data_IF_259983520522
#
_entry.id   IF_259983520522
#
_cell.length_a   1.000
_cell.length_b   1.000
_cell.length_c   1.000
_cell.angle_alpha   90.00
_cell.angle_beta   90.00
_cell.angle_gamma   90.00
#
_symmetry.space_group_name_H-M   'P 1'
#
loop_
_entity.id
_entity.type
_entity.pdbx_description
1 polymer ?
#
# COMPACT_ATOMS: atom_id res chain seq x y z
N UNK A 1 12.27 46.40 -0.91
CA UNK A 1 12.01 46.65 0.81
C UNK A 1 10.98 45.61 0.85
N UNK A 2 10.73 44.82 2.00
CA UNK A 2 10.05 44.22 3.06
C UNK A 2 9.90 43.03 2.94
N UNK A 3 9.97 41.86 3.41
CA UNK A 3 9.86 41.94 4.72
C UNK A 3 10.56 40.56 5.60
N UNK A 4 11.80 40.41 5.63
CA UNK A 4 12.25 39.41 6.57
C UNK A 4 11.37 38.48 8.12
N UNK A 5 10.80 38.13 7.70
CA UNK A 5 9.84 36.64 8.48
C UNK A 5 10.37 36.73 9.66
N UNK A 6 9.81 37.54 11.04
CA UNK A 6 10.29 37.42 12.45
C UNK A 6 9.42 36.22 12.80
N UNK A 7 10.05 35.32 13.46
CA UNK A 7 9.53 33.70 13.88
C UNK A 7 9.53 34.40 15.48
N UNK A 8 8.18 34.68 15.57
CA UNK A 8 8.27 34.82 16.79
C UNK A 8 7.99 33.67 17.74
N UNK A 9 9.51 33.24 18.21
CA UNK A 9 9.86 32.61 19.44
C UNK A 9 9.26 33.07 20.62
N UNK A 10 8.30 32.10 21.36
CA UNK A 10 8.26 31.99 22.52
C UNK A 10 9.13 32.92 23.30
N UNK A 11 8.74 34.67 23.68
CA UNK A 11 9.12 35.20 24.42
C UNK A 11 10.52 34.36 25.55
N UNK A 12 9.83 33.94 26.27
CA UNK A 12 9.99 33.50 27.69
C UNK A 12 11.03 31.99 27.63
N UNK A 13 10.61 31.35 26.14
CA UNK A 13 11.50 30.28 25.70
C UNK A 13 13.09 30.48 25.29
N UNK A 14 13.20 31.75 24.62
CA UNK A 14 14.14 32.65 24.28
C UNK A 14 14.88 33.44 25.29
N UNK A 15 14.06 33.78 26.41
CA UNK A 15 14.79 34.50 27.08
C UNK A 15 15.62 33.02 28.06
N UNK A 16 14.57 32.04 27.92
CA UNK A 16 15.48 31.07 28.98
C UNK A 16 16.70 30.86 28.54
N UNK A 17 16.31 30.46 27.20
CA UNK A 17 17.99 29.79 26.20
C UNK A 17 18.91 30.53 26.32
N UNK A 18 18.53 32.44 26.42
CA UNK A 18 19.96 33.05 26.05
C UNK A 18 20.41 32.62 27.56
N UNK A 19 19.82 32.50 28.76
CA UNK A 19 20.14 32.70 30.39
C UNK A 19 21.18 31.75 30.40
N UNK A 20 20.63 30.41 30.01
CA UNK A 20 21.70 29.09 30.50
C UNK A 20 22.62 28.99 29.43
N UNK A 21 22.72 29.88 27.74
CA UNK A 21 24.04 29.76 27.37
C UNK A 21 25.25 30.61 28.16
N UNK A 22 24.45 31.99 28.85
CA UNK A 22 25.25 32.72 29.84
C UNK A 22 26.45 32.05 30.77
N UNK A 23 25.25 31.13 31.58
CA UNK A 23 25.46 30.35 32.71
C UNK A 23 26.68 29.23 31.76
N UNK A 24 26.29 28.43 30.84
CA UNK A 24 27.53 27.34 30.23
C UNK A 24 28.59 28.25 29.81
N UNK A 25 28.54 29.20 29.14
CA UNK A 25 29.99 29.84 28.93
C UNK A 25 30.65 30.63 30.46
N UNK A 26 30.28 30.96 31.58
CA UNK A 26 30.40 31.22 32.58
C UNK A 26 31.08 30.03 33.22
N UNK A 27 30.59 28.76 33.13
CA UNK A 27 31.06 27.33 33.74
C UNK A 27 32.39 26.82 33.17
N UNK A 28 32.13 27.42 31.75
CA UNK A 28 32.91 26.44 30.85
C UNK A 28 34.70 27.63 31.29
N UNK A 29 34.91 28.85 31.08
CA UNK A 29 35.39 29.39 31.30
C UNK A 29 36.21 29.47 32.72
N UNK A 30 35.43 29.01 33.38
CA UNK A 30 35.86 28.99 35.02
C UNK A 30 36.94 27.57 34.90
N UNK A 31 36.56 26.76 34.10
CA UNK A 31 36.96 25.42 33.75
C UNK A 31 38.05 25.50 33.21
N UNK A 32 38.40 26.28 31.89
CA UNK A 32 39.49 26.44 31.07
C UNK A 32 40.43 27.21 31.16
N UNK A 33 40.21 28.25 32.86
CA UNK A 33 40.91 29.56 33.26
C UNK A 33 41.17 29.41 34.34
N UNK A 34 40.45 28.52 34.85
CA UNK A 34 40.54 28.38 36.39
C UNK A 34 41.56 26.81 36.47
N UNK A 35 42.81 26.78 37.17
CA UNK A 35 43.38 25.89 37.45
C UNK A 35 43.07 24.76 38.62
N UNK A 36 42.33 25.46 39.38
CA UNK A 36 41.30 24.84 41.17
C UNK A 36 40.16 24.89 40.32
N UNK A 37 39.52 24.55 39.29
CA UNK A 37 37.80 24.18 39.51
C UNK A 37 37.66 22.86 39.72
N UNK A 38 36.36 22.84 40.21
CA UNK A 38 35.96 21.74 41.17
C UNK A 38 34.97 20.82 40.28
N UNK A 39 34.95 19.15 40.34
CA UNK A 39 34.33 18.48 40.07
C UNK A 39 32.95 18.77 39.76
N UNK A 40 32.23 19.43 40.72
CA UNK A 40 30.95 20.11 40.79
C UNK A 40 30.54 21.21 39.80
N UNK A 41 31.48 22.08 38.92
CA UNK A 41 31.52 22.98 38.01
C UNK A 41 31.24 22.41 36.78
N UNK A 42 31.85 20.89 36.78
CA UNK A 42 32.10 20.07 35.22
C UNK A 42 30.68 19.73 35.19
N UNK A 43 30.19 19.15 36.58
CA UNK A 43 28.81 18.11 36.41
C UNK A 43 27.52 19.30 35.98
N UNK A 44 27.43 20.88 36.87
CA UNK A 44 26.93 22.22 36.15
C UNK A 44 26.84 22.45 34.87
N UNK A 45 28.21 22.19 34.20
CA UNK A 45 28.38 22.49 32.90
C UNK A 45 27.73 21.37 31.87
N UNK A 46 27.69 20.16 32.26
CA UNK A 46 26.71 19.16 32.01
C UNK A 46 25.77 19.21 32.04
N UNK A 47 25.17 19.31 33.27
CA UNK A 47 23.95 19.85 33.40
C UNK A 47 23.19 20.56 32.45
N UNK A 48 23.75 21.94 32.57
CA UNK A 48 23.24 23.26 31.77
C UNK A 48 23.43 22.63 30.04
N UNK A 49 24.45 22.10 29.88
CA UNK A 49 24.58 21.65 27.99
C UNK A 49 23.25 20.81 28.00
N UNK A 50 22.90 19.81 29.20
CA UNK A 50 21.65 18.97 28.71
C UNK A 50 19.96 19.74 28.83
N UNK A 51 19.96 20.63 29.52
CA UNK A 51 18.83 21.58 29.32
C UNK A 51 18.73 22.65 27.77
N UNK A 52 20.22 22.80 27.55
CA UNK A 52 20.19 23.34 26.25
C UNK A 52 19.95 22.45 25.07
N UNK A 53 20.11 21.09 25.23
CA UNK A 53 19.85 19.89 24.19
C UNK A 53 18.35 19.76 24.32
N UNK A 54 17.94 19.54 25.80
CA UNK A 54 16.41 19.59 26.02
C UNK A 54 15.98 20.72 25.29
N UNK A 55 16.34 21.87 25.19
CA UNK A 55 15.41 23.82 25.08
C UNK A 55 15.35 23.33 23.79
N UNK A 56 16.37 22.42 22.47
CA UNK A 56 16.65 22.56 21.21
C UNK A 56 15.71 21.36 20.69
N UNK A 57 15.77 19.98 21.10
CA UNK A 57 15.15 19.30 20.99
C UNK A 57 13.69 19.18 21.35
N UNK A 58 12.81 20.07 22.10
CA UNK A 58 11.30 20.93 22.32
C UNK A 58 11.12 21.93 21.29
N UNK A 59 12.37 22.37 20.83
CA UNK A 59 12.09 23.35 19.74
C UNK A 59 11.75 22.81 19.11
N UNK A 60 12.85 22.12 18.21
CA UNK A 60 12.25 20.87 17.34
C UNK A 60 11.08 20.32 16.97
N UNK A 61 10.53 19.64 18.05
CA UNK A 61 9.57 18.54 18.64
C UNK A 61 7.82 19.78 17.98
N UNK A 62 7.97 21.11 18.38
CA UNK A 62 7.46 22.24 18.38
C UNK A 62 7.74 23.08 17.02
N UNK A 63 8.71 22.97 16.39
CA UNK A 63 8.62 23.09 14.98
C UNK A 63 8.23 22.45 14.01
N UNK A 64 8.17 20.76 14.47
CA UNK A 64 7.65 20.30 13.69
C UNK A 64 6.52 19.77 13.64
N UNK A 65 5.40 20.16 14.94
CA UNK A 65 4.49 20.44 15.12
C UNK A 65 3.64 21.93 14.54
N UNK A 66 4.49 22.65 14.23
CA UNK A 66 4.44 24.19 13.68
C UNK A 66 4.25 23.97 11.99
N UNK A 67 5.10 22.59 11.48
CA UNK A 67 5.21 22.23 10.04
C UNK A 67 4.09 21.61 9.98
N UNK A 68 3.54 20.93 10.62
CA UNK A 68 2.17 20.56 10.66
C UNK A 68 1.10 21.42 10.16
N UNK A 69 1.27 22.69 10.18
CA UNK A 69 0.24 23.86 9.61
C UNK A 69 0.92 23.90 8.45
N UNK A 70 1.61 23.46 7.67
CA UNK A 70 2.38 23.31 6.02
C UNK A 70 0.68 22.25 5.83
N UNK A 71 0.16 22.60 5.03
CA UNK A 71 -1.52 22.04 4.84
C UNK A 71 -0.85 20.68 3.61
N UNK A 72 -0.21 19.30 4.60
CA UNK A 72 0.34 18.60 3.85
C UNK A 72 -0.45 17.94 2.90
N UNK A 73 -0.23 17.55 1.67
CA UNK A 73 -1.34 17.04 0.99
C UNK A 73 -1.82 15.93 1.00
N UNK A 74 -3.39 15.99 1.13
CA UNK A 74 -3.99 14.79 1.62
C UNK A 74 -3.47 13.43 0.96
N UNK A 75 -2.84 13.96 0.00
CA UNK A 75 -1.90 12.36 -0.72
C UNK A 75 -0.85 11.50 0.01
N UNK A 76 -0.35 12.39 0.95
CA UNK A 76 0.44 11.63 1.73
C UNK A 76 0.11 11.84 2.99
N UNK A 77 -0.98 11.22 3.38
CA UNK A 77 -1.27 11.04 4.58
C UNK A 77 -2.11 9.75 4.58
N UNK A 78 -2.10 8.82 5.29
CA UNK A 78 -2.96 7.93 5.65
C UNK A 78 -3.97 7.67 5.18
N UNK A 79 -5.09 6.88 5.19
CA UNK A 79 -6.25 6.73 4.70
C UNK A 79 -7.04 6.80 6.33
N UNK A 80 -6.67 5.21 6.51
CA UNK A 80 -7.32 4.91 8.05
C UNK A 80 -6.53 6.17 9.09
N UNK A 81 -5.37 6.73 9.08
CA UNK A 81 -4.93 7.32 10.46
C UNK A 81 -5.47 8.83 10.27
N UNK A 82 -5.23 9.60 8.90
CA UNK A 82 -5.64 10.43 8.39
C UNK A 82 -4.17 11.41 9.02
N UNK A 83 -2.85 10.76 9.49
CA UNK A 83 -1.91 11.12 9.57
C UNK A 83 -0.95 11.14 8.62
N UNK A 84 -0.08 12.20 8.62
CA UNK A 84 1.17 11.79 7.50
C UNK A 84 1.71 10.40 7.62
N UNK A 85 1.83 9.48 6.45
CA UNK A 85 2.51 8.43 6.51
C UNK A 85 4.17 8.20 6.81
N UNK A 86 4.10 7.37 7.59
CA UNK A 86 5.73 7.04 8.33
C UNK A 86 6.35 6.38 7.30
N UNK A 87 5.85 5.16 7.40
CA UNK A 87 5.99 3.73 6.63
C UNK A 87 5.06 3.14 5.32
N UNK A 88 4.65 4.27 4.64
CA UNK A 88 4.38 3.61 3.68
C UNK A 88 3.65 2.53 2.86
N UNK A 89 2.81 1.44 3.00
CA UNK A 89 3.13 0.46 2.25
C UNK A 89 1.53 0.50 1.37
N UNK A 90 1.89 0.03 -0.08
CA UNK A 90 0.79 -0.03 -1.18
C UNK A 90 0.26 -1.39 -0.99
N UNK A 91 -0.97 -1.57 -1.05
CA UNK A 91 -1.47 -3.00 -1.49
C UNK A 91 -1.80 -3.07 -3.00
N UNK A 92 -2.82 -4.18 -3.31
CA UNK A 92 -3.15 -4.98 -4.41
C UNK A 92 -4.42 -3.82 -5.18
N UNK A 93 -4.60 -3.18 -3.96
CA UNK A 93 -5.66 -2.09 -4.67
C UNK A 93 -4.93 -1.16 -5.11
N UNK A 94 -3.58 -0.77 -5.32
CA UNK A 94 -2.68 0.41 -5.56
C UNK A 94 -3.17 1.72 -4.23
N UNK A 95 -3.56 1.37 -3.58
CA UNK A 95 -3.97 2.63 -2.25
C UNK A 95 -2.25 2.60 -1.30
N UNK A 96 -1.84 3.25 -0.74
CA UNK A 96 -0.88 3.40 0.11
C UNK A 96 -1.40 3.74 1.32
N UNK A 97 -1.03 2.97 2.23
CA UNK A 97 -1.86 3.69 3.97
C UNK A 97 -0.13 3.13 4.97
N UNK A 98 -0.07 3.67 5.77
CA UNK A 98 0.88 3.69 6.84
C UNK A 98 0.90 2.09 7.45
N UNK A 99 1.90 1.81 7.31
CA UNK A 99 2.34 0.00 7.89
C UNK A 99 1.65 -0.42 9.41
N UNK A 100 1.43 0.21 10.44
CA UNK A 100 0.88 0.12 11.65
C UNK A 100 -0.62 0.32 11.55
N UNK A 101 -0.89 0.92 10.71
CA UNK A 101 -2.64 1.23 10.81
C UNK A 101 -3.19 -0.23 9.36
N UNK A 102 -2.19 -0.27 8.38
CA UNK A 102 -3.07 -1.56 7.84
C UNK A 102 -2.89 -2.57 8.12
N UNK A 103 -1.63 -3.17 9.26
CA UNK A 103 -1.63 -4.07 9.56
C UNK A 103 -2.07 -4.61 10.45
N UNK A 104 -2.78 -3.03 11.47
CA UNK A 104 -3.62 -3.09 12.59
C UNK A 104 -5.11 -3.72 11.97
N UNK A 105 -5.83 -3.14 10.90
CA UNK A 105 -6.61 -3.42 9.77
C UNK A 105 -6.68 -5.24 9.12
N UNK A 106 -5.83 -5.83 8.93
CA UNK A 106 -5.76 -6.94 8.38
C UNK A 106 -5.72 -7.73 9.74
N UNK A 107 -5.20 -7.14 11.06
CA UNK A 107 -4.88 -8.37 12.21
C UNK A 107 -6.60 -8.50 12.89
N UNK A 108 -7.13 -7.59 12.54
CA UNK A 108 -8.74 -7.56 12.76
C UNK A 108 -9.57 -8.55 12.04
N UNK A 109 -9.23 -8.90 11.12
CA UNK A 109 -9.93 -9.96 10.30
C UNK A 109 -10.11 -8.98 8.60
N UNK A 110 -10.24 -8.00 8.92
CA UNK A 110 -10.83 -7.31 7.69
C UNK A 110 -9.93 -7.51 6.73
N UNK A 111 -10.72 -8.33 5.39
CA UNK A 111 -9.92 -8.65 4.52
C UNK A 111 -10.27 -7.65 3.13
N UNK A 112 -10.62 -6.63 3.08
CA UNK A 112 -11.12 -5.50 2.77
C UNK A 112 -10.18 -4.31 2.59
N UNK A 113 -10.17 -3.68 1.54
CA UNK A 113 -9.40 -2.28 1.25
C UNK A 113 -10.23 -0.99 2.27
N UNK A 114 -9.71 -0.48 3.54
CA UNK A 114 -9.99 0.56 4.23
C UNK A 114 -10.45 1.58 3.42
N UNK A 115 -9.71 2.12 2.40
CA UNK A 115 -10.62 3.69 1.96
C UNK A 115 -11.51 3.50 1.01
N UNK A 116 -11.70 2.41 0.26
CA UNK A 116 -12.49 2.02 -0.73
C UNK A 116 -13.77 1.35 0.08
N UNK A 117 -13.57 0.68 0.79
CA UNK A 117 -15.11 -0.09 1.50
C UNK A 117 -15.47 -1.50 0.41
N UNK A 118 -14.70 -0.83 -0.96
CA UNK A 118 -15.21 -1.66 -1.94
C UNK A 118 -14.29 -3.32 -2.10
N UNK A 119 -14.85 -3.88 -0.56
CA UNK A 119 -14.27 -5.58 -1.00
C UNK A 119 -15.53 -5.82 -2.15
N UNK A 120 -15.33 -6.90 -2.59
CA UNK A 120 -16.22 -7.72 -3.65
C UNK A 120 -17.79 -7.99 -2.77
N UNK A 121 -18.83 -7.15 -3.45
CA UNK A 121 -20.02 -7.03 -2.78
C UNK A 121 -20.43 -8.23 -3.07
N UNK A 122 -21.41 -8.73 -2.26
CA UNK A 122 -22.22 -9.95 -2.68
C UNK A 122 -22.91 -9.89 -4.84
N UNK A 123 -23.39 -8.85 -5.24
CA UNK A 123 -23.50 -8.64 -5.93
C UNK A 123 -21.95 -8.66 -7.20
N UNK A 124 -21.25 -8.43 -6.84
CA UNK A 124 -20.41 -8.85 -7.32
C UNK A 124 -19.87 -9.84 -7.74
N UNK A 125 -19.77 -11.03 -6.78
CA UNK A 125 -19.86 -12.87 -6.25
C UNK A 125 -20.98 -12.89 -7.35
N UNK A 126 -22.06 -12.43 -7.41
CA UNK A 126 -23.30 -12.92 -7.91
C UNK A 126 -22.76 -12.62 -9.62
N UNK A 127 -22.64 -11.35 -10.05
CA UNK A 127 -22.17 -11.28 -11.54
C UNK A 127 -21.24 -11.96 -11.52
N UNK A 128 -19.89 -12.30 -11.05
CA UNK A 128 -18.97 -13.16 -11.45
C UNK A 128 -19.60 -14.23 -11.89
N UNK A 129 -20.38 -15.31 -10.63
CA UNK A 129 -20.65 -16.19 -11.34
C UNK A 129 -21.86 -16.09 -12.70
N UNK A 130 -22.53 -15.55 -12.81
CA UNK A 130 -23.55 -14.68 -13.89
C UNK A 130 -22.59 -15.00 -14.94
N UNK A 131 -21.15 -14.43 -14.95
CA UNK A 131 -20.53 -14.17 -16.43
C UNK A 131 -19.65 -15.61 -16.55
N UNK A 132 -19.53 -16.80 -14.99
CA UNK A 132 -19.01 -17.89 -15.23
C UNK A 132 -20.10 -18.76 -16.49
N UNK A 133 -21.12 -18.44 -15.58
CA UNK A 133 -22.08 -19.70 -15.78
C UNK A 133 -22.53 -18.94 -17.54
N UNK A 134 -22.55 -18.08 -18.25
CA UNK A 134 -22.77 -17.50 -19.51
C UNK A 134 -21.27 -18.12 -20.29
N UNK A 135 -19.83 -18.37 -20.03
CA UNK A 135 -19.26 -19.00 -20.79
C UNK A 135 -18.91 -20.59 -21.40
N UNK A 136 -20.98 -20.89 -20.53
CA UNK A 136 -21.06 -22.34 -20.65
C UNK A 136 -21.80 -22.44 -21.82
N UNK A 137 -22.53 -21.33 -22.15
CA UNK A 137 -23.86 -21.26 -23.13
C UNK A 137 -23.28 -20.49 -24.35
N UNK A 138 -23.98 -19.83 -25.05
CA UNK A 138 -24.15 -19.71 -26.58
C UNK A 138 -22.55 -18.72 -26.68
N UNK A 139 -22.13 -18.95 -28.54
CA UNK A 139 -21.30 -18.08 -28.26
C UNK A 139 -21.49 -16.77 -28.30
N UNK A 140 -22.50 -16.09 -29.17
CA UNK A 140 -22.80 -14.53 -28.08
C UNK A 140 -22.28 -14.30 -27.04
N UNK A 141 -22.84 -15.43 -25.67
CA UNK A 141 -23.10 -14.99 -24.40
C UNK A 141 -21.62 -15.65 -24.14
N UNK A 142 -21.07 -16.35 -24.71
CA UNK A 142 -19.25 -16.67 -24.26
C UNK A 142 -18.25 -14.92 -24.37
N UNK A 143 -18.21 -15.14 -25.82
CA UNK A 143 -17.90 -13.66 -26.26
C UNK A 143 -18.20 -12.15 -25.39
N UNK A 144 -19.14 -12.24 -25.21
CA UNK A 144 -19.63 -11.13 -24.05
C UNK A 144 -18.77 -11.17 -22.84
N UNK A 145 -19.27 -12.38 -22.29
CA UNK A 145 -18.67 -12.64 -20.95
C UNK A 145 -17.30 -12.63 -20.87
N UNK A 146 -16.33 -13.43 -21.81
CA UNK A 146 -14.95 -12.99 -21.94
C UNK A 146 -14.44 -11.81 -21.89
N UNK A 147 -15.25 -11.30 -22.70
CA UNK A 147 -14.69 -9.61 -22.75
C UNK A 147 -14.85 -8.71 -21.41
N UNK A 148 -16.04 -9.23 -20.59
CA UNK A 148 -16.44 -8.45 -19.48
C UNK A 148 -15.35 -9.21 -18.14
N UNK A 149 -15.44 -10.02 -18.24
CA UNK A 149 -14.17 -10.40 -17.45
C UNK A 149 -12.79 -10.07 -17.80
N UNK A 150 -12.25 -9.74 -18.86
CA UNK A 150 -11.13 -9.38 -19.30
C UNK A 150 -11.36 -7.81 -18.67
N UNK A 151 -12.71 -7.14 -18.71
CA UNK A 151 -12.34 -5.68 -18.82
C UNK A 151 -12.66 -5.93 -17.12
N UNK A 152 -13.31 -6.56 -15.65
CA UNK A 152 -13.00 -6.55 -15.09
C UNK A 152 -11.63 -6.66 -14.36
N UNK A 153 -11.30 -7.71 -14.59
CA UNK A 153 -9.61 -8.22 -13.95
C UNK A 153 -8.95 -7.36 -14.73
N UNK A 154 -8.97 -6.59 -15.84
CA UNK A 154 -7.67 -5.55 -16.24
C UNK A 154 -8.59 -3.97 -15.01
N UNK A 155 -9.45 -3.63 -14.23
CA UNK A 155 -10.00 -2.66 -13.76
C UNK A 155 -9.51 -3.04 -12.45
N UNK A 156 -10.62 -3.95 -11.70
CA UNK A 156 -10.41 -4.50 -10.17
C UNK A 156 -9.95 -5.35 -9.47
N UNK A 157 -8.27 -4.88 -9.28
CA UNK A 157 -7.49 -6.21 -8.48
C UNK A 157 -8.28 -6.85 -7.52
N UNK A 158 -8.95 -6.45 -7.33
CA UNK A 158 -9.86 -7.46 -6.13
C UNK A 158 -10.76 -8.53 -6.88
N UNK A 159 -11.66 -8.03 -7.85
CA UNK A 159 -12.06 -9.22 -9.12
C UNK A 159 -11.06 -9.99 -9.26
N UNK A 160 -10.12 -9.92 -9.35
CA UNK A 160 -9.01 -11.27 -9.67
C UNK A 160 -9.19 -12.38 -8.50
N UNK A 161 -9.15 -11.87 -7.18
CA UNK A 161 -9.16 -12.49 -6.20
C UNK A 161 -10.49 -13.23 -6.09
N UNK A 162 -11.45 -13.06 -7.14
CA UNK A 162 -12.47 -14.46 -6.84
C UNK A 162 -12.11 -15.53 -7.62
N UNK A 163 -11.93 -15.38 -8.49
CA UNK A 163 -11.26 -16.44 -9.22
C UNK A 163 -10.42 -17.65 -8.43
N UNK A 164 -9.81 -17.14 -7.16
CA UNK A 164 -9.28 -17.85 -5.66
C UNK A 164 -10.55 -18.43 -4.76
N UNK A 165 -11.35 -17.88 -5.16
CA UNK A 165 -12.48 -18.26 -3.88
C UNK A 165 -13.59 -19.47 -4.40
N UNK A 166 -12.85 -20.23 -6.11
CA UNK A 166 -13.77 -21.00 -6.50
C UNK A 166 -12.70 -21.86 -7.26
N UNK A 167 -12.43 -23.04 -7.15
CA UNK A 167 -11.62 -23.94 -7.55
C UNK A 167 -12.15 -24.28 -9.14
N UNK A 168 -13.33 -24.31 -9.62
CA UNK A 168 -13.60 -24.07 -10.93
C UNK A 168 -13.72 -22.83 -11.66
N UNK A 169 -13.62 -21.86 -11.41
CA UNK A 169 -13.43 -20.85 -12.08
C UNK A 169 -12.41 -20.69 -13.76
N UNK A 170 -11.20 -20.93 -13.03
CA UNK A 170 -10.36 -20.64 -13.87
C UNK A 170 -10.57 -22.16 -15.13
N UNK A 171 -11.20 -23.57 -14.52
CA UNK A 171 -11.58 -24.60 -15.47
C UNK A 171 -12.31 -23.93 -16.47
N UNK A 172 -13.21 -23.09 -15.91
CA UNK A 172 -14.82 -22.97 -17.02
C UNK A 172 -14.41 -21.54 -17.59
N UNK A 173 -13.48 -20.64 -17.01
CA UNK A 173 -12.86 -19.92 -17.99
C UNK A 173 -11.97 -20.35 -18.78
N UNK A 174 -11.00 -21.52 -19.05
CA UNK A 174 -10.53 -22.22 -20.30
C UNK A 174 -11.60 -23.25 -20.60
N UNK A 175 -12.60 -23.67 -20.51
CA UNK A 175 -13.41 -24.60 -21.11
C UNK A 175 -13.96 -24.17 -22.75
N UNK A 176 -14.56 -22.96 -22.76
CA UNK A 176 -14.32 -22.59 -24.40
C UNK A 176 -13.42 -23.22 -25.53
N UNK A 177 -12.06 -22.62 -24.99
CA UNK A 177 -10.49 -23.49 -25.20
C UNK A 177 -10.49 -24.51 -25.46
N UNK A 178 -10.88 -25.48 -24.86
CA UNK A 178 -10.95 -26.62 -25.00
C UNK A 178 -11.54 -27.43 -26.23
N UNK A 179 -13.19 -26.64 -25.87
CA UNK A 179 -14.04 -27.06 -27.41
C UNK A 179 -13.65 -26.58 -28.72
N UNK A 180 -12.77 -25.29 -28.53
CA UNK A 180 -12.66 -24.89 -29.77
C UNK A 180 -11.46 -25.39 -30.28
N UNK A 181 -10.86 -26.73 -29.97
CA UNK A 181 -9.73 -26.99 -30.68
C UNK A 181 -9.50 -27.84 -32.15
N UNK A 182 -10.83 -27.86 -32.51
CA UNK A 182 -11.31 -27.80 -33.66
C UNK A 182 -11.64 -26.73 -35.14
N UNK A 183 -11.90 -25.92 -34.43
CA UNK A 183 -12.41 -24.37 -34.50
C UNK A 183 -11.22 -23.18 -34.66
N UNK A 184 -9.78 -23.66 -33.84
CA UNK A 184 -9.46 -22.65 -33.72
C UNK A 184 -9.15 -20.79 -34.58
N UNK A 185 -9.46 -21.14 -36.16
CA UNK A 185 -9.10 -20.08 -37.07
C UNK A 185 -10.31 -19.47 -36.88
N UNK A 186 -11.61 -19.62 -36.17
CA UNK A 186 -12.95 -18.81 -36.46
C UNK A 186 -13.08 -18.03 -35.47
N UNK A 187 -12.57 -17.77 -34.34
CA UNK A 187 -13.32 -16.70 -33.02
C UNK A 187 -12.11 -16.54 -32.39
N UNK A 188 -10.64 -15.21 -33.18
CA UNK A 188 -9.96 -15.16 -32.41
C UNK A 188 -10.24 -14.03 -31.18
N UNK A 189 -11.26 -13.31 -31.30
CA UNK A 189 -11.35 -12.20 -30.31
C UNK A 189 -11.89 -13.11 -29.12
N UNK A 190 -12.53 -14.02 -29.32
CA UNK A 190 -12.85 -14.73 -27.86
C UNK A 190 -11.35 -15.57 -27.11
N UNK A 191 -10.43 -16.21 -27.84
CA UNK A 191 -9.89 -16.56 -27.46
C UNK A 191 -8.21 -15.28 -26.79
N UNK A 192 -8.33 -14.35 -27.61
CA UNK A 192 -7.75 -13.14 -26.71
C UNK A 192 -8.01 -12.78 -25.64
N UNK A 193 -9.91 -12.41 -25.41
CA UNK A 193 -9.97 -12.15 -24.16
C UNK A 193 -9.97 -13.24 -22.91
N UNK A 194 -10.15 -14.56 -23.63
CA UNK A 194 -9.85 -15.86 -22.32
C UNK A 194 -8.14 -15.81 -21.78
N UNK A 195 -7.49 -15.43 -23.09
CA UNK A 195 -6.02 -15.27 -22.60
C UNK A 195 -5.55 -14.51 -21.74
N UNK A 196 -5.90 -12.61 -22.14
CA UNK A 196 -5.67 -11.70 -21.36
C UNK A 196 -6.23 -12.02 -20.02
N UNK A 197 -7.49 -12.43 -19.95
CA UNK A 197 -7.95 -12.85 -18.73
C UNK A 197 -7.11 -13.63 -17.94
N UNK A 198 -6.99 -14.86 -18.15
CA UNK A 198 -5.74 -15.43 -17.55
C UNK A 198 -4.28 -14.90 -17.25
N UNK A 199 -3.83 -14.00 -18.20
CA UNK A 199 -2.63 -13.28 -17.68
C UNK A 199 -3.23 -12.00 -16.97
N UNK A 200 -4.30 -11.71 -16.83
CA UNK A 200 -4.65 -9.99 -15.87
C UNK A 200 -4.29 -11.00 -14.53
N UNK A 201 -5.02 -12.34 -14.15
CA UNK A 201 -4.98 -13.46 -13.19
C UNK A 201 -3.74 -13.22 -12.44
N UNK A 202 -2.77 -13.72 -13.85
CA UNK A 202 -1.36 -14.06 -13.49
C UNK A 202 -0.41 -12.94 -13.09
N UNK A 203 -0.94 -11.97 -12.93
CA UNK A 203 -0.01 -10.84 -12.51
C UNK A 203 -0.22 -10.56 -10.81
N UNK A 204 -1.74 -11.53 -10.34
CA UNK A 204 -1.96 -11.73 -8.65
C UNK A 204 -1.03 -12.47 -8.33
N UNK A 205 -0.49 -11.99 -7.14
CA UNK A 205 0.36 -13.23 -5.94
C UNK A 205 -0.57 -14.69 -5.65
N UNK A 206 -1.97 -13.86 -4.95
CA UNK A 206 -2.54 -15.16 -4.73
C UNK A 206 -3.01 -16.43 -5.99
N UNK A 207 -3.07 -15.95 -6.95
CA UNK A 207 -3.51 -16.44 -8.11
C UNK A 207 -2.45 -17.12 -8.61
N UNK A 208 -1.17 -16.93 -8.76
CA UNK A 208 0.14 -17.71 -9.09
C UNK A 208 -0.28 -19.24 -8.90
N UNK A 209 -0.29 -19.43 -8.26
CA UNK A 209 -0.30 -20.95 -7.60
C UNK A 209 -1.52 -21.51 -8.06
N UNK A 210 -2.57 -20.92 -8.18
CA UNK A 210 -4.04 -21.54 -9.01
C UNK A 210 -3.84 -21.22 -10.19
N UNK A 211 -3.30 -20.50 -10.95
CA UNK A 211 -2.76 -20.61 -12.51
C UNK A 211 -2.06 -21.52 -12.83
N UNK A 212 -0.94 -21.89 -12.14
CA UNK A 212 0.25 -22.95 -12.49
C UNK A 212 -0.12 -24.02 -12.21
N UNK A 213 -1.17 -24.60 -11.30
CA UNK A 213 -1.66 -25.59 -10.55
C UNK A 213 -2.69 -25.99 -11.43
N UNK A 214 -3.51 -25.38 -11.80
CA UNK A 214 -4.31 -25.65 -12.91
C UNK A 214 -4.15 -26.53 -14.06
N UNK A 215 -5.11 -28.08 -14.01
CA UNK A 215 -4.25 -28.89 -14.80
C UNK A 215 -5.42 -28.86 -16.17
N UNK A 216 -4.72 -28.60 -17.36
CA UNK A 216 -5.78 -29.08 -18.18
C UNK A 216 -6.77 -29.66 -17.86
N UNK A 217 -7.69 -29.45 -18.17
CA UNK A 217 -9.44 -29.54 -18.14
C UNK A 217 -9.49 -31.32 -18.24
N UNK A 218 -9.22 -32.50 -17.60
CA UNK A 218 -9.49 -33.67 -18.35
C UNK A 218 -8.53 -34.56 -17.24
N UNK A 219 -8.76 -35.45 -16.30
CA UNK A 219 -8.37 -36.26 -16.21
C UNK A 219 -8.90 -37.12 -17.13
N UNK A 220 -8.08 -37.31 -18.27
CA UNK A 220 -7.90 -38.70 -19.02
C UNK A 220 -6.44 -38.74 -19.72
N UNK A 221 -5.59 -39.91 -19.33
CA UNK A 221 -4.53 -40.82 -20.26
C UNK A 221 -5.08 -39.98 -21.45
N UNK A 222 -4.42 -39.41 -22.16
CA UNK A 222 -3.25 -39.67 -23.60
C UNK A 222 -2.62 -38.17 -24.16
N UNK A 223 -1.29 -38.27 -23.94
CA UNK A 223 -0.92 -37.16 -24.68
C UNK A 223 -1.09 -35.63 -24.74
N UNK A 224 0.16 -35.26 -23.62
CA UNK A 224 0.13 -34.27 -23.48
C UNK A 224 0.22 -33.24 -24.78
N UNK A 225 0.03 -31.94 -24.59
CA UNK A 225 0.69 -31.11 -25.61
C UNK A 225 0.12 -29.67 -24.50
N UNK A 226 1.24 -29.08 -24.00
CA UNK A 226 1.50 -27.68 -22.93
C UNK A 226 0.84 -26.43 -23.98
N UNK A 227 -0.33 -25.74 -23.56
CA UNK A 227 -0.75 -24.50 -24.17
C UNK A 227 0.12 -23.16 -24.16
N UNK A 228 1.58 -23.56 -23.63
CA UNK A 228 2.65 -22.49 -23.69
C UNK A 228 3.50 -22.71 -24.59
N UNK A 229 2.92 -23.85 -25.69
CA UNK A 229 3.76 -24.12 -27.10
C UNK A 229 3.43 -23.32 -28.13
N UNK A 230 3.00 -21.93 -27.93
CA UNK A 230 1.83 -20.84 -29.46
C UNK A 230 2.56 -19.99 -28.98
#
# INVERSE_FOLDING_TARGET
MAKTGVFESDPMVMTKATELKKELQRLVRNIVDDEDYRTETIDQARETLFALKELKMKRRSLSLKLRETVLCPEEFKCPLSKELMRDPVVLSTGQTYDRPFIQKWLKAGNRTCPLTQQGITEADRDHFLSLLEKLSLTLPEQKDAARELRLLTKKMPSFRALFGESLEAIPQLLRPLSELKSRSSIYPDLQEDIITTLLNLSIHDSNKKLVAETPNGNSSSDGSINVWDY
#
